data_IF_483805935126
#
_entry.id   IF_483805935126
#
_cell.length_a   1.000
_cell.length_b   1.000
_cell.length_c   1.000
_cell.angle_alpha   90.00
_cell.angle_beta   90.00
_cell.angle_gamma   90.00
#
_symmetry.space_group_name_H-M   'P 1'
#
loop_
_entity.id
_entity.type
_entity.pdbx_description
1 polymer ?
#
# COMPACT_ATOMS: atom_id res chain seq x y z
N UNK A 1 -7.44 0.35 33.71
CA UNK A 1 -6.00 -0.21 33.18
C UNK A 1 -6.15 -0.64 31.70
N UNK A 2 -5.18 0.35 31.10
CA UNK A 2 -5.00 0.58 29.55
C UNK A 2 -4.15 -0.71 29.08
N UNK A 3 -4.96 -1.83 28.89
CA UNK A 3 -3.90 -2.99 28.33
C UNK A 3 -2.79 -2.14 26.98
N UNK A 4 -1.74 -2.38 26.60
CA UNK A 4 -1.47 -2.33 25.96
C UNK A 4 -1.43 -3.03 24.57
N UNK A 5 -1.16 -2.16 23.94
CA UNK A 5 -1.50 -3.20 21.84
C UNK A 5 -0.99 -4.11 22.06
N UNK A 6 0.81 -4.70 22.25
CA UNK A 6 1.33 -5.64 22.22
C UNK A 6 0.27 -6.81 23.51
N UNK A 7 -0.15 -6.78 24.56
CA UNK A 7 -0.80 -7.42 25.66
C UNK A 7 -2.33 -7.96 24.99
N UNK A 8 -2.78 -7.09 24.06
CA UNK A 8 -4.14 -7.20 23.16
C UNK A 8 -3.74 -8.16 22.12
N UNK A 9 -3.02 -8.46 21.75
CA UNK A 9 -2.32 -8.96 20.37
C UNK A 9 -1.83 -10.68 20.96
N UNK A 10 -1.17 -10.42 22.30
CA UNK A 10 -0.42 -11.69 22.63
C UNK A 10 -2.09 -12.51 23.08
N UNK A 11 -3.13 -11.63 23.60
CA UNK A 11 -4.47 -12.43 24.19
C UNK A 11 -5.26 -12.75 22.63
N UNK A 12 -5.26 -12.13 21.64
CA UNK A 12 -5.94 -12.46 20.66
C UNK A 12 -5.68 -13.71 19.84
N UNK A 13 -4.23 -13.96 19.65
CA UNK A 13 -3.20 -14.98 19.19
C UNK A 13 -3.05 -16.38 20.00
N UNK A 14 -3.36 -16.10 21.42
CA UNK A 14 -2.99 -16.78 22.21
C UNK A 14 -1.31 -17.64 22.44
N UNK A 15 -0.83 -16.42 22.25
CA UNK A 15 0.70 -16.43 21.86
C UNK A 15 1.97 -15.80 23.01
N UNK A 16 2.88 -15.87 23.58
CA UNK A 16 4.09 -14.63 23.97
C UNK A 16 5.01 -14.51 23.42
N UNK A 17 5.48 -12.84 23.29
CA UNK A 17 6.22 -12.81 22.83
C UNK A 17 7.79 -13.04 23.68
N UNK A 18 8.73 -13.65 23.50
CA UNK A 18 9.94 -14.25 24.14
C UNK A 18 9.87 -13.24 24.82
N UNK A 19 10.66 -13.26 26.67
CA UNK A 19 11.01 -12.79 27.47
C UNK A 19 12.68 -12.76 27.86
N UNK A 20 13.30 -11.47 28.17
CA UNK A 20 14.21 -11.76 28.82
C UNK A 20 14.95 -10.71 29.97
N UNK A 21 14.73 -11.50 30.99
CA UNK A 21 14.98 -10.38 32.46
C UNK A 21 13.42 -10.20 32.44
N UNK A 22 12.61 -10.51 32.19
CA UNK A 22 10.68 -10.06 32.08
C UNK A 22 10.97 -8.79 30.96
N UNK A 23 11.16 -8.61 30.26
CA UNK A 23 11.04 -7.71 29.19
C UNK A 23 11.27 -8.54 28.08
N UNK A 24 10.18 -8.07 27.17
CA UNK A 24 9.95 -8.86 25.65
C UNK A 24 10.86 -8.04 25.11
N UNK A 25 11.56 -8.99 24.09
CA UNK A 25 12.79 -8.91 22.99
C UNK A 25 12.24 -8.67 21.71
N UNK A 26 11.63 -7.83 21.66
CA UNK A 26 10.94 -6.99 20.36
C UNK A 26 11.06 -6.31 19.93
N UNK A 27 11.98 -5.48 19.25
CA UNK A 27 12.18 -4.45 18.75
C UNK A 27 10.86 -3.75 17.60
N UNK A 28 10.83 -2.26 17.49
CA UNK A 28 9.97 -1.97 16.46
C UNK A 28 10.38 -1.08 16.51
N UNK A 29 10.61 -0.77 15.00
CA UNK A 29 11.24 0.11 14.59
C UNK A 29 10.73 0.69 13.57
N UNK A 30 10.61 2.21 12.93
CA UNK A 30 9.67 2.89 12.38
C UNK A 30 11.12 3.77 11.65
N UNK A 31 10.88 3.61 10.04
CA UNK A 31 12.33 4.77 9.30
C UNK A 31 11.81 5.20 8.47
N UNK A 32 12.46 6.21 7.71
CA UNK A 32 12.12 7.13 6.74
C UNK A 32 13.04 6.34 5.80
N UNK A 33 14.02 5.37 5.70
CA UNK A 33 14.23 4.77 4.27
C UNK A 33 13.52 4.31 3.44
N UNK A 34 13.83 4.12 2.36
CA UNK A 34 12.98 3.55 0.88
C UNK A 34 13.75 2.68 0.73
N UNK A 35 13.04 0.98 1.13
CA UNK A 35 13.52 -0.19 0.84
C UNK A 35 13.55 -0.20 -1.02
N UNK A 36 14.50 -1.21 -1.67
CA UNK A 36 14.33 -1.68 -3.49
C UNK A 36 13.09 -1.68 -3.51
N UNK A 37 12.10 -2.47 -2.70
CA UNK A 37 10.99 -3.06 -3.05
C UNK A 37 10.13 -1.94 -3.20
N UNK A 38 10.55 -0.71 -2.77
CA UNK A 38 9.27 0.25 -2.73
C UNK A 38 9.66 0.97 -4.38
N UNK A 39 10.71 0.83 -4.85
CA UNK A 39 11.17 1.96 -5.56
C UNK A 39 10.05 2.01 -6.58
N UNK A 40 9.08 1.13 -7.38
CA UNK A 40 8.17 1.63 -8.30
C UNK A 40 6.91 2.35 -7.87
N UNK A 41 6.87 2.18 -6.23
CA UNK A 41 5.72 3.00 -5.60
C UNK A 41 6.35 4.46 -5.66
N UNK A 42 7.67 4.39 -5.29
CA UNK A 42 8.16 6.01 -5.24
C UNK A 42 8.12 6.24 -6.80
N UNK A 43 8.19 5.94 -8.29
CA UNK A 43 8.32 6.85 -8.71
C UNK A 43 6.77 7.08 -9.43
N UNK A 44 6.11 6.46 -8.85
CA UNK A 44 4.19 6.78 -9.22
C UNK A 44 3.73 6.43 -10.08
N UNK A 45 2.42 6.64 -10.24
CA UNK A 45 1.57 5.95 -11.22
C UNK A 45 1.99 5.99 -12.54
N UNK A 46 2.88 5.66 -13.17
CA UNK A 46 3.09 5.98 -14.43
C UNK A 46 3.49 5.09 -15.01
N UNK A 47 3.34 4.57 -16.18
CA UNK A 47 3.65 3.44 -16.59
C UNK A 47 5.19 3.74 -17.70
N UNK A 48 5.13 4.70 -17.82
CA UNK A 48 6.47 5.41 -18.47
C UNK A 48 6.91 6.72 -17.65
N UNK A 49 7.30 6.77 -16.46
CA UNK A 49 7.92 8.03 -16.03
C UNK A 49 8.77 9.24 -16.61
N UNK A 50 9.37 8.42 -17.64
CA UNK A 50 10.29 9.00 -18.35
C UNK A 50 9.73 9.67 -20.14
N UNK A 51 9.30 8.99 -20.53
CA UNK A 51 8.01 9.45 -21.42
C UNK A 51 7.40 10.33 -20.73
N UNK A 52 7.00 10.66 -19.73
CA UNK A 52 5.54 11.26 -19.02
C UNK A 52 6.70 12.87 -18.65
N UNK A 53 7.81 12.26 -18.37
CA UNK A 53 8.70 13.58 -18.04
C UNK A 53 9.07 14.06 -19.14
N UNK A 54 9.08 13.50 -20.08
CA UNK A 54 9.56 14.39 -21.83
C UNK A 54 8.38 14.78 -22.27
N UNK A 55 6.88 14.53 -22.26
CA UNK A 55 5.76 15.10 -22.25
C UNK A 55 5.85 16.65 -22.05
N UNK A 56 5.86 16.33 -20.43
CA UNK A 56 5.77 17.90 -19.66
C UNK A 56 6.99 18.81 -20.35
N UNK A 57 8.45 18.46 -20.23
CA UNK A 57 9.04 19.52 -21.11
C UNK A 57 8.89 20.04 -22.30
N UNK A 58 8.14 18.93 -22.62
CA UNK A 58 8.22 19.26 -24.27
C UNK A 58 6.64 20.50 -24.50
N UNK A 59 6.18 20.09 -23.49
CA UNK A 59 4.67 21.38 -23.27
C UNK A 59 5.40 22.60 -22.56
N UNK A 60 6.67 22.70 -21.67
CA UNK A 60 7.24 23.40 -21.63
C UNK A 60 7.83 24.39 -22.22
N UNK A 61 8.64 23.82 -22.93
CA UNK A 61 9.37 24.42 -24.35
C UNK A 61 8.56 25.12 -25.26
N UNK A 62 6.84 24.29 -25.78
CA UNK A 62 6.30 25.12 -26.88
C UNK A 62 5.91 25.88 -25.86
N UNK A 63 5.28 26.41 -24.55
CA UNK A 63 4.53 27.44 -24.03
C UNK A 63 5.52 28.23 -23.82
N UNK A 64 6.75 27.97 -23.40
CA UNK A 64 8.16 29.16 -23.67
C UNK A 64 8.14 29.97 -25.13
N UNK A 65 8.28 29.13 -26.05
CA UNK A 65 8.29 29.47 -27.39
C UNK A 65 7.12 30.47 -27.87
N UNK A 66 5.81 29.75 -27.63
CA UNK A 66 4.70 31.23 -27.51
C UNK A 66 4.93 32.52 -26.61
N UNK A 67 5.85 32.48 -25.32
CA UNK A 67 6.25 33.42 -24.95
C UNK A 67 7.03 34.53 -25.35
N UNK A 68 7.89 33.53 -25.99
CA UNK A 68 9.23 34.39 -26.74
C UNK A 68 8.55 35.11 -28.02
N UNK A 69 7.58 34.40 -28.70
CA UNK A 69 6.99 35.77 -29.63
C UNK A 69 5.95 36.73 -29.06
N UNK A 70 5.37 36.31 -28.02
CA UNK A 70 4.62 37.11 -27.84
C UNK A 70 4.94 38.34 -26.95
N UNK A 71 6.43 38.21 -26.04
CA UNK A 71 7.18 39.28 -25.28
C UNK A 71 7.48 40.16 -26.16
N UNK A 72 8.32 40.54 -27.46
CA UNK A 72 9.33 41.31 -27.75
C UNK A 72 7.94 42.17 -28.61
N UNK A 73 6.66 41.50 -28.74
CA UNK A 73 5.58 42.41 -29.63
C UNK A 73 4.99 42.78 -28.70
N UNK A 74 4.96 42.99 -27.52
CA UNK A 74 3.72 42.97 -26.44
C UNK A 74 3.56 45.17 -26.01
N UNK A 75 4.68 45.25 -26.15
CA UNK A 75 4.79 47.04 -26.23
C UNK A 75 4.11 47.58 -27.55
N UNK A 76 4.14 46.78 -28.81
CA UNK A 76 3.92 47.25 -29.89
C UNK A 76 2.11 47.03 -29.74
N UNK A 77 2.03 45.47 -29.55
CA UNK A 77 0.35 45.51 -29.62
C UNK A 77 -0.11 46.41 -28.56
N UNK A 78 0.09 46.50 -27.70
CA UNK A 78 -0.33 47.95 -26.43
C UNK A 78 -0.58 49.32 -26.80
N UNK A 79 0.45 49.53 -27.96
CA UNK A 79 0.72 51.03 -27.79
C UNK A 79 -0.87 50.88 -29.10
N UNK A 80 -0.55 49.49 -30.29
CA UNK A 80 -2.13 49.56 -31.22
C UNK A 80 -3.33 49.69 -30.74
N UNK A 81 -3.10 48.95 -29.34
CA UNK A 81 -4.64 49.07 -28.32
C UNK A 81 -5.11 50.33 -28.46
N UNK A 82 -3.91 51.25 -27.81
CA UNK A 82 -5.10 52.77 -27.21
C UNK A 82 -5.00 53.66 -28.31
N UNK A 83 -3.54 53.09 -29.74
CA UNK A 83 -4.36 54.22 -30.64
C UNK A 83 -3.73 53.94 -32.39
N UNK A 84 -4.57 54.39 -33.28
CA UNK A 84 -4.42 53.30 -34.33
C UNK A 84 -2.76 53.59 -35.26
N UNK A 85 -2.57 53.08 -35.68
CA UNK A 85 -1.30 52.65 -36.39
C UNK A 85 -0.91 53.81 -37.49
N UNK A 86 0.08 54.56 -37.27
CA UNK A 86 0.76 55.59 -38.46
C UNK A 86 0.50 54.79 -39.73
N UNK A 87 1.28 53.48 -39.78
CA UNK A 87 1.19 52.54 -41.08
C UNK A 87 0.53 51.47 -40.95
N UNK A 88 -0.96 51.23 -41.46
CA UNK A 88 -1.87 50.21 -41.25
C UNK A 88 -1.41 49.08 -41.93
N UNK A 89 -0.73 49.16 -43.32
CA UNK A 89 -0.09 48.13 -44.20
C UNK A 89 0.32 47.43 -43.57
N UNK A 90 1.76 48.05 -42.81
CA UNK A 90 3.04 47.31 -42.16
C UNK A 90 2.47 46.33 -41.15
N UNK A 91 1.09 47.75 -39.76
CA UNK A 91 0.70 46.92 -38.96
C UNK A 91 -0.33 45.36 -39.11
N UNK A 92 -1.13 45.64 -40.83
CA UNK A 92 -1.80 44.30 -40.94
C UNK A 92 -0.83 43.20 -41.13
N UNK A 93 0.17 43.35 -41.56
CA UNK A 93 1.67 42.64 -42.38
C UNK A 93 2.26 41.69 -40.98
N UNK A 94 1.97 42.97 -40.09
CA UNK A 94 3.05 42.69 -38.53
C UNK A 94 1.96 41.26 -37.63
N UNK A 95 0.62 41.65 -37.67
CA UNK A 95 -0.44 41.52 -37.25
C UNK A 95 -0.62 39.81 -37.63
N UNK A 96 -0.61 39.67 -38.83
CA UNK A 96 -0.65 38.42 -39.87
C UNK A 96 0.58 37.66 -39.75
N UNK A 97 1.46 37.71 -39.71
CA UNK A 97 3.34 36.86 -39.66
C UNK A 97 3.09 36.82 -37.60
N UNK A 98 2.47 37.34 -36.85
CA UNK A 98 2.30 36.88 -35.34
C UNK A 98 1.03 36.11 -35.36
N UNK A 99 0.30 36.05 -35.62
CA UNK A 99 -1.07 35.82 -35.88
C UNK A 99 -0.65 33.71 -36.13
N UNK A 100 -0.03 34.05 -37.84
CA UNK A 100 0.59 32.52 -38.45
C UNK A 100 1.57 31.91 -37.66
N UNK A 101 2.42 32.67 -36.80
CA UNK A 101 3.63 32.44 -36.14
C UNK A 101 3.01 31.51 -34.79
N UNK A 102 2.36 32.02 -34.17
CA UNK A 102 1.19 31.34 -32.77
C UNK A 102 0.76 30.18 -33.20
N UNK A 103 -0.16 30.43 -34.54
CA UNK A 103 -1.03 29.28 -34.70
C UNK A 103 0.03 28.31 -35.15
N UNK A 104 1.36 28.33 -35.75
CA UNK A 104 1.68 26.58 -35.31
C UNK A 104 2.41 26.80 -34.62
N UNK A 105 2.54 27.17 -33.01
CA UNK A 105 3.12 26.33 -31.74
C UNK A 105 1.78 26.54 -30.66
N UNK A 106 0.92 26.65 -31.05
CA UNK A 106 -0.27 26.70 -30.41
C UNK A 106 -0.87 24.88 -30.85
N UNK A 107 -0.89 24.67 -32.05
CA UNK A 107 -0.89 23.31 -33.00
C UNK A 107 -0.10 22.34 -32.36
N UNK A 108 1.46 22.68 -32.06
CA UNK A 108 1.92 21.39 -31.27
C UNK A 108 1.85 21.77 -30.20
N UNK A 109 1.45 22.40 -29.22
CA UNK A 109 1.56 22.76 -27.94
C UNK A 109 0.45 21.57 -27.17
N UNK A 110 -1.32 22.01 -28.32
CA UNK A 110 -1.79 20.97 -28.55
C UNK A 110 -1.93 19.26 -28.73
N UNK A 111 -0.92 19.25 -29.63
CA UNK A 111 -0.56 17.77 -29.82
C UNK A 111 0.17 17.42 -28.66
N UNK A 112 0.81 17.92 -28.01
CA UNK A 112 1.90 17.57 -27.25
C UNK A 112 0.83 17.28 -26.08
N UNK A 113 0.00 18.19 -25.35
CA UNK A 113 -1.06 18.16 -24.56
C UNK A 113 -1.79 16.65 -24.72
N UNK A 114 -2.38 16.70 -25.66
CA UNK A 114 -3.13 15.80 -25.89
C UNK A 114 -2.08 14.30 -26.16
N UNK A 115 -1.57 14.21 -26.62
CA UNK A 115 -0.17 13.08 -26.76
C UNK A 115 0.27 12.68 -25.00
N UNK A 116 0.64 13.89 -24.37
CA UNK A 116 0.62 13.25 -22.64
C UNK A 116 -0.54 13.32 -21.85
N UNK A 117 -1.67 13.32 -22.38
CA UNK A 117 -2.57 13.36 -21.79
C UNK A 117 -3.35 11.67 -22.04
N UNK A 118 -2.61 11.02 -22.98
CA UNK A 118 -3.39 9.72 -23.33
C UNK A 118 -2.23 9.19 -23.20
N UNK A 119 -0.97 9.29 -22.80
CA UNK A 119 0.30 8.52 -21.85
C UNK A 119 -0.47 8.77 -20.28
N UNK A 120 -0.81 9.66 -19.46
CA UNK A 120 -1.60 9.36 -18.33
C UNK A 120 -2.71 8.44 -18.47
N UNK A 121 -3.38 8.58 -18.91
CA UNK A 121 -4.94 7.61 -19.33
C UNK A 121 -4.50 6.34 -19.52
N UNK A 122 -3.39 5.65 -20.00
CA UNK A 122 -3.05 4.65 -20.36
C UNK A 122 -2.14 3.98 -18.90
N UNK A 123 -1.65 4.90 -18.03
CA UNK A 123 -0.96 4.93 -16.79
C UNK A 123 -2.31 4.23 -15.53
N UNK A 124 -1.91 2.75 -14.84
CA UNK A 124 -3.39 3.22 -13.55
C UNK A 124 -2.74 2.09 -12.71
N UNK A 125 -3.33 1.93 -11.55
CA UNK A 125 -2.73 0.99 -10.55
C UNK A 125 -2.60 -0.57 -10.45
N UNK A 126 -2.91 -0.90 -12.03
CA UNK A 126 -2.38 -2.31 -12.34
C UNK A 126 -0.77 -2.32 -13.03
N UNK A 127 -0.10 -0.61 -13.28
CA UNK A 127 1.69 -0.86 -13.54
C UNK A 127 2.31 -0.72 -12.27
N UNK A 128 1.27 -0.40 -11.05
CA UNK A 128 2.68 -0.40 -9.73
C UNK A 128 2.27 -1.71 -8.73
N UNK A 129 1.12 -2.25 -8.91
CA UNK A 129 0.57 -3.43 -7.84
C UNK A 129 0.65 -4.59 -8.47
N UNK A 130 0.41 -6.00 -7.78
CA UNK A 130 0.96 -5.79 -6.73
C UNK A 130 2.67 -5.61 -6.22
N UNK A 131 2.78 -5.18 -5.30
CA UNK A 131 4.67 -4.92 -5.08
C UNK A 131 4.52 -5.98 -3.64
N UNK A 132 5.82 -6.01 -3.61
CA UNK A 132 6.39 -6.80 -2.24
C UNK A 132 5.81 -6.39 -0.63
N UNK A 133 5.65 -7.30 0.14
CA UNK A 133 5.08 -6.79 1.22
C UNK A 133 6.24 -5.76 2.10
N UNK A 134 7.66 -6.52 1.68
CA UNK A 134 8.78 -5.88 1.96
C UNK A 134 9.15 -4.00 1.60
N UNK A 135 8.30 -4.04 0.65
CA UNK A 135 8.58 -2.64 0.94
C UNK A 135 7.54 -1.81 1.87
N UNK A 136 6.83 -2.24 2.40
CA UNK A 136 6.32 -1.69 3.50
C UNK A 136 6.99 -1.96 5.40
N UNK A 137 7.31 -3.21 4.83
CA UNK A 137 8.13 -3.55 6.10
C UNK A 137 8.84 -4.98 6.25
N UNK A 138 9.67 -5.23 6.80
CA UNK A 138 10.71 -6.46 7.01
C UNK A 138 10.47 -7.20 8.74
N UNK A 139 10.36 -8.16 8.75
CA UNK A 139 10.77 -9.09 10.11
C UNK A 139 12.10 -9.70 9.97
N UNK A 140 12.84 -9.65 11.31
CA UNK A 140 14.09 -10.33 11.30
C UNK A 140 13.82 -11.71 12.13
N UNK A 141 13.75 -12.82 11.88
CA UNK A 141 13.64 -13.84 12.80
C UNK A 141 14.57 -14.14 13.78
N UNK A 142 15.97 -14.13 13.74
CA UNK A 142 17.22 -14.45 14.73
C UNK A 142 17.08 -13.15 16.07
N UNK A 143 16.94 -12.10 15.59
CA UNK A 143 16.79 -11.41 16.56
C UNK A 143 15.34 -10.79 16.23
N UNK A 144 14.15 -10.96 16.77
CA UNK A 144 12.91 -10.96 16.85
C UNK A 144 12.27 -8.93 16.60
N UNK A 145 12.69 -8.45 15.51
CA UNK A 145 12.65 -7.05 15.10
C UNK A 145 11.78 -7.16 13.85
N UNK A 146 11.00 -5.68 14.17
CA UNK A 146 10.23 -5.39 12.83
C UNK A 146 10.43 -4.27 12.45
N UNK A 147 10.99 -3.69 11.32
CA UNK A 147 11.52 -2.03 10.81
C UNK A 147 9.87 -1.62 9.40
N UNK A 148 9.33 -0.99 10.24
CA UNK A 148 8.34 -0.34 8.93
C UNK A 148 9.25 0.64 8.39
N UNK A 149 8.70 1.13 6.94
CA UNK A 149 9.02 1.55 6.22
C UNK A 149 7.93 2.89 6.23
N UNK A 150 8.13 4.50 6.78
CA UNK A 150 6.80 5.18 6.66
C UNK A 150 6.78 6.16 5.49
N UNK A 151 7.83 6.38 4.49
CA UNK A 151 7.44 6.62 3.33
C UNK A 151 6.91 6.57 2.35
N UNK A 152 7.08 4.95 2.39
CA UNK A 152 6.45 3.89 1.27
C UNK A 152 4.88 3.74 1.92
N UNK A 153 4.88 3.79 3.12
CA UNK A 153 2.94 3.54 3.55
C UNK A 153 2.48 4.93 3.08
N UNK A 154 3.18 6.36 4.02
CA UNK A 154 2.69 7.31 3.37
C UNK A 154 2.21 7.46 1.73
N UNK A 155 3.56 7.22 1.07
CA UNK A 155 3.02 7.08 -0.69
C UNK A 155 2.14 6.43 -1.05
N UNK A 156 1.60 5.01 -0.84
CA UNK A 156 0.51 4.40 -0.76
C UNK A 156 -0.58 5.06 -0.21
N UNK A 157 -0.79 5.17 1.07
CA UNK A 157 -1.62 6.01 1.69
C UNK A 157 -2.31 7.74 0.41
N UNK A 158 -1.56 8.46 -0.12
CA UNK A 158 -1.89 9.64 -0.86
C UNK A 158 -2.25 9.01 -2.27
N UNK A 159 -1.71 7.77 -2.88
CA UNK A 159 -2.22 7.05 -3.88
C UNK A 159 -3.56 6.49 -4.16
N UNK A 160 -3.97 6.13 -2.35
CA UNK A 160 -5.27 5.16 -2.79
C UNK A 160 -6.09 6.32 -1.98
N UNK A 161 -5.88 7.77 -1.30
CA UNK A 161 -6.64 8.57 -0.84
C UNK A 161 -6.68 7.94 0.46
N UNK A 162 -6.66 7.06 1.33
CA UNK A 162 -6.84 6.80 2.60
C UNK A 162 -6.06 7.62 3.91
N UNK A 163 -6.21 8.07 5.09
CA UNK A 163 -5.77 7.71 5.90
C UNK A 163 -4.11 7.54 6.55
N UNK A 164 -3.15 8.52 6.37
CA UNK A 164 -1.84 7.55 6.77
C UNK A 164 -1.88 7.28 7.84
N UNK A 165 -2.33 7.90 9.30
CA UNK A 165 -2.52 7.53 10.23
C UNK A 165 -2.91 6.47 10.48
N UNK A 166 -4.15 6.04 10.07
CA UNK A 166 -4.95 4.69 10.22
C UNK A 166 -4.52 3.45 9.87
N UNK A 167 -3.87 3.96 8.34
CA UNK A 167 -2.76 2.95 7.76
C UNK A 167 -1.97 2.00 8.32
N UNK A 168 -0.67 2.83 8.87
CA UNK A 168 0.25 3.00 9.90
C UNK A 168 -0.09 2.00 11.13
N UNK A 169 -1.23 2.41 11.46
CA UNK A 169 -1.69 1.71 12.61
C UNK A 169 -1.93 0.09 11.99
N UNK A 170 -2.96 -0.01 11.28
CA UNK A 170 -3.43 -1.21 10.78
C UNK A 170 -2.07 -2.37 10.09
N UNK A 171 -1.19 -1.45 9.22
CA UNK A 171 0.18 -2.08 9.22
C UNK A 171 0.99 -2.41 9.91
N UNK A 172 0.94 -1.79 11.66
CA UNK A 172 1.85 -2.18 12.81
C UNK A 172 1.17 -3.21 13.38
N UNK A 173 -0.29 -3.60 13.57
CA UNK A 173 -1.03 -4.31 14.10
C UNK A 173 -0.52 -5.84 12.94
N UNK A 174 -0.42 -5.79 11.96
CA UNK A 174 0.05 -6.86 11.09
C UNK A 174 1.05 -7.40 11.30
N UNK A 175 2.19 -6.31 11.51
CA UNK A 175 3.69 -6.88 11.40
C UNK A 175 3.88 -7.39 13.03
N UNK A 176 3.09 -6.80 14.30
CA UNK A 176 3.01 -7.40 15.04
C UNK A 176 2.84 -9.02 15.32
N UNK A 177 1.26 -9.07 14.84
CA UNK A 177 0.56 -10.60 14.70
C UNK A 177 1.76 -11.00 13.91
N UNK A 178 2.34 -11.00 12.62
CA UNK A 178 3.26 -11.67 11.87
C UNK A 178 5.21 -11.88 12.79
N UNK A 179 5.43 -11.04 13.76
CA UNK A 179 6.31 -11.19 14.41
C UNK A 179 5.98 -12.30 15.31
N UNK A 180 4.75 -12.21 16.42
CA UNK A 180 4.53 -13.35 17.19
C UNK A 180 4.38 -14.42 17.03
N UNK A 181 3.80 -14.72 15.37
CA UNK A 181 3.38 -16.06 14.57
C UNK A 181 4.94 -16.85 14.61
N UNK A 182 6.36 -15.94 14.33
CA UNK A 182 7.34 -16.51 13.78
C UNK A 182 8.07 -16.69 15.26
N UNK A 183 7.91 -16.06 15.77
CA UNK A 183 9.15 -15.95 17.03
C UNK A 183 8.17 -15.95 18.32
N UNK A 184 7.22 -16.06 18.44
CA UNK A 184 6.31 -16.34 20.33
C UNK A 184 6.93 -17.58 20.29
N UNK A 185 6.53 -17.65 22.03
CA UNK A 185 6.57 -18.77 22.75
C UNK A 185 4.83 -19.18 22.79
N UNK A 186 4.81 -20.51 22.69
CA UNK A 186 3.49 -20.78 22.96
C UNK A 186 2.85 -20.29 24.85
N UNK A 187 1.79 -20.62 25.28
CA UNK A 187 1.41 -20.36 26.68
C UNK A 187 1.98 -21.01 27.81
N UNK A 188 2.44 -22.31 27.31
CA UNK A 188 3.69 -23.26 28.00
C UNK A 188 5.01 -23.24 28.05
N UNK A 189 5.24 -21.59 27.44
CA UNK A 189 6.40 -21.16 27.56
C UNK A 189 7.82 -21.57 26.44
N UNK A 190 7.20 -22.45 25.52
CA UNK A 190 7.98 -23.96 24.63
C UNK A 190 7.99 -22.35 23.20
N UNK A 191 9.13 -22.23 22.47
CA UNK A 191 9.13 -21.19 21.80
C UNK A 191 9.57 -22.44 20.66
N UNK A 192 8.62 -22.55 19.48
CA UNK A 192 8.66 -22.80 18.26
C UNK A 192 8.67 -22.22 16.76
N UNK A 193 9.57 -21.98 16.34
CA UNK A 193 9.71 -21.18 14.89
C UNK A 193 9.71 -21.88 13.37
N UNK A 194 8.71 -21.39 12.93
CA UNK A 194 8.55 -21.68 11.78
C UNK A 194 9.10 -20.92 10.49
N UNK A 195 9.94 -21.21 9.43
CA UNK A 195 10.39 -20.35 8.37
C UNK A 195 10.08 -21.42 7.16
N UNK A 196 10.36 -20.11 5.64
CA UNK A 196 10.08 -21.32 5.09
C UNK A 196 8.28 -21.27 3.94
N UNK A 197 7.36 -21.38 5.18
CA UNK A 197 5.82 -21.31 4.47
C UNK A 197 5.25 -19.89 4.77
N UNK A 198 5.98 -18.98 3.57
CA UNK A 198 5.76 -17.88 4.02
C UNK A 198 4.59 -17.30 3.53
N UNK A 199 3.89 -17.74 2.46
CA UNK A 199 2.37 -17.66 1.95
C UNK A 199 1.54 -18.05 3.53
N UNK A 200 1.40 -19.02 3.94
CA UNK A 200 0.64 -19.41 5.52
C UNK A 200 0.45 -18.69 6.75
N UNK A 201 2.07 -18.18 6.36
CA UNK A 201 2.60 -17.40 7.78
C UNK A 201 1.65 -16.10 7.75
N UNK A 202 1.78 -15.45 6.29
CA UNK A 202 1.10 -13.84 6.07
C UNK A 202 -0.32 -14.55 5.83
N UNK A 203 -0.87 -15.74 5.48
CA UNK A 203 -2.85 -16.12 5.53
C UNK A 203 -3.02 -15.50 6.41
N UNK A 204 -2.40 -16.84 7.78
CA UNK A 204 -2.80 -17.02 9.31
C UNK A 204 -2.70 -15.39 10.08
N UNK A 205 -1.40 -14.74 9.91
CA UNK A 205 -1.05 -13.01 10.30
C UNK A 205 -2.38 -11.90 9.77
N UNK A 206 -2.93 -12.26 8.44
CA UNK A 206 -4.33 -11.31 7.99
C UNK A 206 -5.27 -11.88 8.62
N UNK A 207 -5.50 -13.26 8.72
CA UNK A 207 -6.97 -13.92 9.57
C UNK A 207 -6.75 -12.98 10.98
N UNK A 208 -5.85 -13.05 12.27
CA UNK A 208 -5.61 -12.82 13.47
C UNK A 208 -5.71 -10.73 12.99
N UNK A 209 -5.30 -10.33 12.38
CA UNK A 209 -5.40 -8.79 12.27
C UNK A 209 -6.62 -8.22 12.04
N UNK A 210 -7.45 -9.38 10.58
CA UNK A 210 -8.49 -8.41 10.48
C UNK A 210 -9.54 -8.88 11.13
N UNK A 211 -9.07 -9.93 11.94
CA UNK A 211 -10.35 -10.02 13.13
C UNK A 211 -9.83 -9.08 14.20
N UNK A 212 -8.53 -8.73 14.68
CA UNK A 212 -8.51 -7.62 15.53
C UNK A 212 -9.15 -6.34 15.36
N UNK A 213 -8.46 -6.04 14.39
CA UNK A 213 -9.18 -4.50 14.01
C UNK A 213 -10.64 -4.24 13.55
N UNK A 214 -11.19 -5.12 12.70
CA UNK A 214 -12.70 -5.56 13.04
C UNK A 214 -13.49 -5.29 14.86
N UNK A 215 -12.82 -5.38 15.80
CA UNK A 215 -13.01 -5.16 16.52
C UNK A 215 -12.85 -3.75 16.99
N UNK A 216 -11.97 -2.71 16.43
CA UNK A 216 -11.87 -1.74 16.65
C UNK A 216 -12.33 -0.66 16.02
N UNK A 217 -12.15 -0.50 15.00
CA UNK A 217 -12.49 0.49 13.59
C UNK A 217 -12.71 -0.24 12.25
N UNK A 218 -13.96 0.33 11.57
CA UNK A 218 -14.40 0.15 10.34
C UNK A 218 -13.41 0.71 9.25
N UNK A 219 -12.45 2.07 10.10
CA UNK A 219 -11.85 2.89 8.77
C UNK A 219 -10.58 1.55 8.95
N UNK A 220 -10.33 1.43 9.92
CA UNK A 220 -8.68 0.73 10.25
C UNK A 220 -8.86 -0.44 9.53
N UNK A 221 -10.31 -1.13 9.08
CA UNK A 221 -10.53 -2.61 8.67
C UNK A 221 -10.52 -2.00 6.90
N UNK A 222 -10.90 -0.71 6.59
CA UNK A 222 -10.82 -0.34 5.43
C UNK A 222 -9.40 -0.04 4.57
N UNK A 223 -8.50 0.26 5.53
CA UNK A 223 -7.04 0.64 5.54
C UNK A 223 -6.49 -0.86 5.21
N UNK A 224 -6.67 -1.11 5.75
CA UNK A 224 -6.13 -3.07 5.48
C UNK A 224 -5.92 -3.55 4.68
N UNK A 225 -7.46 -3.91 4.00
CA UNK A 225 -8.27 -4.29 3.21
C UNK A 225 -7.15 -3.83 1.74
N UNK A 226 -7.50 -2.34 1.45
CA UNK A 226 -6.68 -1.72 0.30
C UNK A 226 -4.89 -2.13 1.00
N UNK A 227 -4.39 -1.94 1.90
CA UNK A 227 -2.81 -2.60 1.92
C UNK A 227 -2.89 -4.15 1.56
N UNK A 228 -4.08 -5.06 2.22
CA UNK A 228 -3.56 -6.49 1.62
C UNK A 228 -3.99 -6.44 0.11
N UNK A 229 -4.47 -6.00 -0.84
CA UNK A 229 -5.04 -5.78 -2.06
C UNK A 229 -3.06 -5.42 -2.82
N UNK A 230 -2.55 -4.38 -2.42
CA UNK A 230 -1.73 -3.63 -2.59
C UNK A 230 -0.38 -4.36 -2.61
N UNK A 231 -0.12 -5.13 -1.68
CA UNK A 231 0.96 -5.92 -1.97
C UNK A 231 0.27 -7.49 -2.62
N UNK A 232 -0.60 -8.11 -2.63
CA UNK A 232 -1.68 -9.41 -3.07
C UNK A 232 -1.50 -10.33 -2.44
N UNK A 233 -1.79 -9.70 -1.30
CA UNK A 233 -2.03 -10.71 -0.09
C UNK A 233 -3.74 -11.14 -0.21
N UNK A 234 -4.05 -12.24 0.13
CA UNK A 234 -5.08 -12.93 0.17
C UNK A 234 -6.45 -12.73 1.68
N UNK A 235 -7.55 -11.93 1.57
CA UNK A 235 -8.18 -11.51 2.51
C UNK A 235 -9.07 -12.71 3.48
N UNK A 236 -8.69 -13.29 4.45
CA UNK A 236 -9.21 -14.29 5.02
C UNK A 236 -10.55 -14.30 4.72
N UNK A 237 -11.34 -15.93 4.73
CA UNK A 237 -13.16 -15.94 4.15
C UNK A 237 -13.45 -15.50 5.85
N UNK A 238 -14.78 -14.97 5.09
CA UNK A 238 -15.87 -14.55 6.43
C UNK A 238 -16.06 -15.83 7.14
N UNK A 239 -16.37 -17.34 6.81
CA UNK A 239 -16.74 -18.42 7.53
C UNK A 239 -15.37 -18.17 8.94
N UNK A 240 -14.38 -17.80 8.79
CA UNK A 240 -13.46 -17.79 9.84
C UNK A 240 -13.79 -16.46 10.73
N UNK A 241 -14.81 -15.73 11.11
CA UNK A 241 -14.91 -14.65 11.73
C UNK A 241 -15.62 -14.93 12.97
N UNK A 242 -16.43 -16.37 13.10
CA UNK A 242 -16.89 -16.74 14.34
C UNK A 242 -16.27 -17.41 15.32
N UNK A 243 -16.28 -17.42 16.71
CA UNK A 243 -16.03 -18.23 17.28
C UNK A 243 -15.18 -19.36 18.15
N UNK A 244 -16.28 -20.36 17.25
CA UNK A 244 -16.00 -21.70 16.55
C UNK A 244 -14.72 -21.87 15.67
N UNK A 245 -15.04 -21.00 15.22
CA UNK A 245 -13.60 -20.72 13.73
C UNK A 245 -12.59 -20.11 14.18
N UNK A 246 -12.96 -19.56 15.61
CA UNK A 246 -11.51 -18.81 15.90
C UNK A 246 -10.62 -19.68 17.08
N UNK A 247 -11.26 -20.64 17.95
CA UNK A 247 -10.49 -21.73 18.13
C UNK A 247 -10.39 -22.69 17.27
N UNK A 248 -10.92 -23.12 16.41
CA UNK A 248 -10.19 -24.16 15.16
C UNK A 248 -8.61 -23.19 14.95
N UNK A 249 -9.14 -22.41 14.40
CA UNK A 249 -7.63 -21.66 13.94
C UNK A 249 -6.36 -21.80 14.90
N UNK A 250 -7.25 -21.39 16.21
CA UNK A 250 -5.94 -21.32 17.12
C UNK A 250 -5.35 -22.02 16.95
N UNK A 251 -5.83 -23.83 17.13
CA UNK A 251 -5.30 -24.92 17.88
C UNK A 251 -4.64 -25.72 16.73
N UNK A 252 -5.22 -25.27 15.11
CA UNK A 252 -4.66 -25.35 14.23
C UNK A 252 -2.94 -24.96 14.36
N UNK A 253 -3.11 -23.57 14.49
CA UNK A 253 -1.75 -23.31 14.26
C UNK A 253 -0.97 -23.29 15.48
N UNK A 254 -1.34 -23.53 16.77
CA UNK A 254 -0.34 -23.95 17.60
C UNK A 254 -0.08 -25.51 16.76
N UNK A 255 -0.85 -26.12 17.04
CA UNK A 255 -0.02 -27.71 16.33
C UNK A 255 0.72 -27.79 15.52
N UNK A 256 0.47 -26.72 14.49
CA UNK A 256 1.43 -26.55 13.19
C UNK A 256 2.92 -26.00 13.23
N UNK A 257 2.45 -25.20 14.75
CA UNK A 257 4.10 -24.55 14.69
C UNK A 257 4.82 -25.82 15.62
N UNK A 258 4.23 -26.61 16.36
CA UNK A 258 4.58 -27.82 17.31
C UNK A 258 5.04 -28.96 16.61
N UNK A 259 4.59 -29.37 15.07
CA UNK A 259 4.88 -30.24 14.54
C UNK A 259 5.25 -29.82 13.00
N UNK A 260 6.44 -29.59 13.04
CA UNK A 260 7.17 -29.00 11.96
C UNK A 260 7.21 -30.09 10.48
N UNK A 261 6.57 -31.41 10.72
CA UNK A 261 6.74 -31.94 9.55
C UNK A 261 5.69 -32.53 8.93
N UNK A 262 4.13 -31.46 9.70
CA UNK A 262 3.03 -31.73 8.72
C UNK A 262 2.71 -30.46 8.10
N UNK A 263 1.77 -30.57 7.11
CA UNK A 263 1.79 -29.16 6.59
C UNK A 263 0.46 -28.34 7.10
N UNK A 264 0.11 -26.93 6.83
CA UNK A 264 -0.87 -26.38 7.29
C UNK A 264 -2.66 -27.43 7.25
N UNK A 265 -2.42 -27.46 5.67
CA UNK A 265 -3.71 -28.01 5.40
C UNK A 265 -4.00 -29.25 6.06
N UNK A 266 -2.58 -29.93 6.57
CA UNK A 266 -3.10 -31.36 6.95
C UNK A 266 -3.33 -31.28 8.80
N UNK A 267 -2.74 -29.98 9.09
CA UNK A 267 -3.17 -29.81 10.54
C UNK A 267 -4.64 -28.95 10.72
N UNK A 268 -4.68 -28.40 9.72
CA UNK A 268 -6.38 -27.87 9.94
C UNK A 268 -7.09 -28.87 9.36
N UNK A 269 -6.93 -29.88 8.63
CA UNK A 269 -8.26 -31.00 8.25
C UNK A 269 -8.21 -31.94 9.83
N UNK A 270 -7.02 -32.37 10.71
CA UNK A 270 -7.21 -33.74 11.79
C UNK A 270 -8.01 -32.50 12.60
N UNK A 271 -7.64 -30.86 12.82
CA UNK A 271 -8.30 -30.19 14.26
C UNK A 271 -10.06 -30.11 13.36
N UNK A 272 -10.34 -30.49 12.01
CA UNK A 272 -11.79 -30.41 11.64
C UNK A 272 -12.60 -31.13 12.02
N UNK A 273 -11.48 -32.70 12.74
CA UNK A 273 -11.98 -33.86 12.52
C UNK A 273 -12.36 -34.00 14.10
N UNK A 274 -11.80 -33.37 14.72
CA UNK A 274 -11.72 -33.43 16.54
C UNK A 274 -12.81 -33.13 16.57
N UNK A 275 -13.24 -32.31 16.13
CA UNK A 275 -15.28 -32.00 16.68
C UNK A 275 -16.13 -33.38 15.81
N UNK A 276 -16.76 -33.74 16.83
CA UNK A 276 -18.23 -34.73 16.20
C UNK A 276 -19.03 -33.85 15.52
N UNK A 277 -19.21 -34.34 14.64
CA UNK A 277 -20.43 -33.60 13.94
C UNK A 277 -21.64 -33.70 14.79
N UNK A 278 -22.14 -32.76 15.28
CA UNK A 278 -23.14 -32.47 16.48
C UNK A 278 -23.89 -33.18 16.08
N UNK A 279 -24.29 -34.39 16.66
CA UNK A 279 -25.12 -35.44 16.70
C UNK A 279 -26.90 -35.44 16.92
N UNK A 280 -27.03 -35.29 15.59
CA UNK A 280 -28.91 -34.70 15.30
C UNK A 280 -28.74 -35.57 16.86
N UNK A 281 -29.55 -34.46 17.72
CA UNK A 281 -30.26 -35.12 18.70
C UNK A 281 -31.74 -35.09 18.16
N UNK A 282 -31.79 -36.28 17.79
CA UNK A 282 -32.82 -37.07 17.44
C UNK A 282 -33.18 -37.73 19.02
N UNK A 283 -34.35 -37.54 19.82
CA UNK A 283 -35.00 -38.08 20.73
C UNK A 283 -34.23 -38.09 22.02
N UNK A 284 -35.14 -37.70 23.04
CA UNK A 284 -36.48 -38.12 23.59
C UNK A 284 -37.53 -36.98 24.23
N UNK A 285 -38.36 -37.74 24.60
CA UNK A 285 -39.52 -36.93 25.45
C UNK A 285 -39.83 -35.73 24.88
#
# INVERSE_FOLDING_TARGET
MVSSLRLEIEQAMGLKFPERNGEAIVRFEESMEVPRAAETLMRGLYRDPERVRQGFKLLQQETGSLIDILMPRRSRLREWADSLPDRPKEAESFLKETTEQLLIREQRLVQAERDLVGQLQESGLEDVFPIPLAAFGICTYRDPNVKLFLKPIGRFAEIVQINPESLRQAIRVHFLFLLLLIAGADLDGRVYARGGEDEVIHWLTSVYTFRFLKSQSTELIQCYQEWVKAWGGKMPPQSLFNERACEKTRAAMVFWRRQLNISWEECWHIVNQLEPESSNVMGFN
#
